data_IF_641681171149
#
_entry.id   IF_641681171149
#
_cell.length_a   1.000
_cell.length_b   1.000
_cell.length_c   1.000
_cell.angle_alpha   90.00
_cell.angle_beta   90.00
_cell.angle_gamma   90.00
#
_symmetry.space_group_name_H-M   'P 1'
#
loop_
_entity.id
_entity.type
_entity.pdbx_description
1 polymer ?
#
# COMPACT_ATOMS: atom_id res chain seq x y z
N UNK A 1 14.40 11.11 32.73
CA UNK A 1 14.46 9.62 32.30
C UNK A 1 12.90 9.21 32.22
N UNK A 2 11.80 9.72 30.96
CA UNK A 2 10.71 9.21 30.63
C UNK A 2 10.26 9.23 29.26
N UNK A 3 11.32 9.19 28.63
CA UNK A 3 11.51 10.09 27.16
C UNK A 3 11.82 8.44 25.80
N UNK A 4 12.30 7.17 26.79
CA UNK A 4 12.23 6.33 25.66
C UNK A 4 11.57 4.84 25.23
N UNK A 5 10.70 4.81 26.23
CA UNK A 5 9.49 4.06 25.99
C UNK A 5 8.73 4.34 24.37
N UNK A 6 8.59 5.28 23.77
CA UNK A 6 7.52 6.10 22.29
C UNK A 6 7.33 5.12 21.28
N UNK A 7 9.35 4.51 20.88
CA UNK A 7 9.36 4.29 19.53
C UNK A 7 9.50 3.16 18.84
N UNK A 8 8.75 1.86 20.10
CA UNK A 8 8.94 0.66 19.28
C UNK A 8 7.89 -0.06 18.34
N UNK A 9 6.61 0.85 18.20
CA UNK A 9 5.31 0.46 17.57
C UNK A 9 5.48 1.34 16.40
N UNK A 10 5.99 1.32 15.57
CA UNK A 10 5.08 1.64 13.88
C UNK A 10 4.67 0.28 13.25
N UNK A 11 3.13 -0.04 13.27
CA UNK A 11 2.84 -1.11 12.19
C UNK A 11 3.19 -1.30 10.63
N UNK A 12 4.03 -2.06 10.29
CA UNK A 12 3.99 -1.82 8.62
C UNK A 12 2.67 -2.17 7.87
N UNK A 13 2.20 -1.90 7.52
CA UNK A 13 0.88 -1.74 6.49
C UNK A 13 1.74 -1.98 5.08
N UNK A 14 1.85 -3.57 4.62
CA UNK A 14 2.35 -3.34 3.44
C UNK A 14 0.92 -4.00 2.52
N UNK A 15 0.49 -2.49 1.86
CA UNK A 15 -0.88 -2.63 0.85
C UNK A 15 0.00 -2.95 -0.70
N UNK A 16 0.21 -4.55 -0.52
CA UNK A 16 0.61 -5.23 -1.86
C UNK A 16 -0.89 -5.91 -2.20
N UNK A 17 -0.94 -5.08 -3.78
CA UNK A 17 -1.57 -5.73 -4.81
C UNK A 17 -0.55 -6.60 -5.55
N UNK A 18 -1.27 -8.03 -5.12
CA UNK A 18 -0.46 -8.91 -6.65
C UNK A 18 0.30 -9.61 -5.18
N UNK A 19 -0.15 -11.06 -5.17
CA UNK A 19 0.23 -12.22 -5.14
C UNK A 19 -0.54 -13.35 -4.78
N UNK A 20 -0.94 -14.45 -5.06
CA UNK A 20 -1.80 -15.51 -4.40
C UNK A 20 -0.78 -16.81 -3.72
N UNK A 21 -0.64 -16.64 -2.09
CA UNK A 21 -0.08 -17.55 -2.18
C UNK A 21 -1.12 -18.21 -1.00
N UNK A 22 -1.54 -19.69 -1.07
CA UNK A 22 -1.98 -20.60 -0.73
C UNK A 22 -1.21 -20.96 0.80
N UNK A 23 -2.27 -20.15 1.68
CA UNK A 23 -2.10 -21.09 3.29
C UNK A 23 -3.37 -21.78 3.70
N UNK A 24 -3.15 -23.16 4.20
CA UNK A 24 -3.77 -24.42 5.09
C UNK A 24 -3.98 -23.41 6.22
N UNK A 25 -5.32 -23.43 6.78
CA UNK A 25 -5.97 -24.05 7.88
C UNK A 25 -5.68 -23.58 9.13
N UNK A 26 -7.00 -22.85 10.40
CA UNK A 26 -6.22 -23.29 11.16
C UNK A 26 -8.15 -22.88 11.61
N UNK A 27 -9.35 -24.20 11.50
CA UNK A 27 -10.55 -23.85 11.83
C UNK A 27 -10.32 -23.42 12.99
N UNK A 28 -11.39 -22.62 13.93
CA UNK A 28 -11.93 -22.38 15.11
C UNK A 28 -13.45 -22.37 14.60
N UNK A 29 -13.86 -23.72 15.32
CA UNK A 29 -15.46 -23.66 15.46
C UNK A 29 -16.14 -22.61 15.62
N UNK A 30 -17.14 -22.01 15.17
CA UNK A 30 -18.05 -20.97 14.57
C UNK A 30 -19.12 -21.67 15.21
N UNK A 31 -20.23 -22.15 15.76
CA UNK A 31 -21.40 -22.89 16.16
C UNK A 31 -22.77 -21.68 15.32
N UNK A 32 -22.96 -22.42 14.10
CA UNK A 32 -23.95 -21.67 13.23
C UNK A 32 -25.35 -22.12 13.97
N UNK A 33 -26.19 -21.06 14.25
CA UNK A 33 -27.56 -21.11 14.43
C UNK A 33 -28.53 -22.08 13.75
N UNK A 34 -29.03 -23.54 14.31
CA UNK A 34 -29.75 -23.98 13.15
C UNK A 34 -31.29 -23.44 13.11
N UNK A 35 -31.55 -23.18 11.71
CA UNK A 35 -32.46 -22.85 11.75
C UNK A 35 -33.25 -24.32 10.35
N UNK A 36 -33.65 -25.01 10.92
CA UNK A 36 -34.28 -26.39 10.05
C UNK A 36 -35.09 -25.74 8.96
N UNK A 37 -34.50 -25.51 7.35
CA UNK A 37 -34.97 -25.40 6.55
C UNK A 37 -35.34 -26.72 5.41
N UNK A 38 -36.21 -27.45 5.71
CA UNK A 38 -36.55 -28.19 5.08
C UNK A 38 -35.70 -28.52 3.79
N UNK A 39 -34.74 -29.41 3.52
CA UNK A 39 -34.55 -29.60 2.29
C UNK A 39 -35.45 -30.28 1.42
N UNK A 40 -35.63 -30.21 0.06
CA UNK A 40 -36.45 -31.04 -0.59
C UNK A 40 -35.53 -32.13 -1.39
N UNK A 41 -34.25 -32.52 -0.87
CA UNK A 41 -33.61 -33.26 -1.50
C UNK A 41 -33.11 -34.88 -0.98
N UNK A 42 -34.25 -35.24 -0.11
CA UNK A 42 -34.33 -36.66 0.52
C UNK A 42 -35.19 -37.40 -0.28
N UNK A 43 -34.81 -37.48 -1.51
CA UNK A 43 -35.23 -39.13 -2.48
C UNK A 43 -34.19 -39.39 -3.12
N UNK A 44 -33.67 -40.71 -2.86
CA UNK A 44 -32.85 -41.31 -3.13
C UNK A 44 -33.33 -41.80 -4.43
N UNK A 45 -33.24 -41.74 -5.66
CA UNK A 45 -33.41 -41.95 -7.05
C UNK A 45 -32.81 -41.71 -8.00
N UNK A 46 -32.24 -42.68 -8.85
CA UNK A 46 -31.76 -42.60 -9.92
C UNK A 46 -31.32 -41.62 -10.66
N UNK A 47 -29.86 -42.00 -10.96
CA UNK A 47 -29.29 -40.84 -11.88
C UNK A 47 -30.09 -40.75 -13.58
N UNK A 48 -31.11 -40.40 -14.04
CA UNK A 48 -31.48 -39.73 -15.42
C UNK A 48 -31.67 -38.48 -15.39
N UNK A 49 -30.71 -37.82 -16.36
CA UNK A 49 -31.09 -36.32 -16.94
C UNK A 49 -32.26 -36.07 -17.37
N UNK A 50 -33.20 -35.95 -16.76
CA UNK A 50 -34.22 -35.24 -17.48
C UNK A 50 -34.27 -34.04 -18.78
N UNK A 51 -34.13 -34.45 -20.13
CA UNK A 51 -33.98 -33.33 -20.90
C UNK A 51 -35.09 -32.92 -21.15
N UNK A 52 -35.24 -32.30 -20.36
CA UNK A 52 -36.28 -30.75 -20.46
C UNK A 52 -36.93 -29.76 -19.74
N UNK A 53 -35.65 -30.07 -18.63
CA UNK A 53 -35.88 -28.98 -17.43
C UNK A 53 -35.63 -27.65 -17.43
N UNK A 54 -36.52 -26.96 -17.57
CA UNK A 54 -36.23 -25.42 -18.06
C UNK A 54 -35.19 -24.34 -16.80
N UNK A 55 -34.45 -23.50 -17.64
CA UNK A 55 -33.58 -23.12 -17.07
C UNK A 55 -34.35 -21.70 -16.23
N UNK A 56 -34.62 -22.31 -14.76
CA UNK A 56 -34.56 -20.59 -13.73
C UNK A 56 -34.09 -20.66 -12.56
N UNK A 57 -34.16 -19.48 -12.40
CA UNK A 57 -33.74 -19.57 -10.50
C UNK A 57 -34.59 -19.19 -9.51
N UNK A 58 -34.60 -19.84 -8.54
CA UNK A 58 -34.72 -19.00 -7.27
C UNK A 58 -34.56 -18.60 -6.48
N UNK A 59 -33.71 -18.70 -5.10
CA UNK A 59 -33.19 -18.14 -4.55
C UNK A 59 -31.46 -18.43 -4.49
N UNK A 60 -30.46 -17.64 -3.67
CA UNK A 60 -29.23 -17.89 -2.90
C UNK A 60 -29.42 -17.34 -1.94
N UNK A 61 -28.13 -17.91 -1.09
CA UNK A 61 -27.61 -17.62 0.19
C UNK A 61 -26.11 -17.81 0.16
N UNK A 62 -25.09 -17.02 0.85
CA UNK A 62 -25.55 -16.06 1.88
C UNK A 62 -25.58 -14.60 0.33
N UNK A 63 -26.34 -13.66 0.94
CA UNK A 63 -26.82 -12.53 0.04
C UNK A 63 -25.99 -10.94 0.58
N UNK A 64 -24.98 -11.78 1.42
CA UNK A 64 -23.53 -10.52 1.82
C UNK A 64 -22.71 -11.64 2.00
N UNK A 65 -21.61 -11.07 1.79
CA UNK A 65 -19.68 -11.13 2.28
C UNK A 65 -18.95 -10.58 1.27
N UNK A 66 -17.46 -11.26 1.69
CA UNK A 66 -16.68 -10.41 1.01
C UNK A 66 -15.89 -11.81 -0.62
N UNK A 67 -14.93 -11.27 -0.76
CA UNK A 67 -14.24 -12.09 -1.89
C UNK A 67 -13.93 -13.35 -0.76
N UNK A 68 -14.32 -14.66 -1.99
CA UNK A 68 -14.28 -15.66 -1.50
C UNK A 68 -15.26 -16.65 -0.81
N UNK A 69 -16.64 -15.51 -0.11
CA UNK A 69 -17.64 -16.31 0.16
C UNK A 69 -18.27 -17.09 -1.21
N UNK A 70 -18.89 -17.84 -0.68
CA UNK A 70 -19.21 -19.55 -1.74
C UNK A 70 -21.00 -18.81 -1.66
N UNK A 71 -21.35 -18.89 -2.88
CA UNK A 71 -23.03 -18.44 -2.96
C UNK A 71 -23.00 -19.75 -3.20
N UNK A 72 -24.34 -20.21 -2.60
CA UNK A 72 -25.17 -21.28 -3.01
C UNK A 72 -26.41 -20.65 -4.09
N UNK A 73 -26.85 -21.14 -5.01
CA UNK A 73 -27.48 -20.40 -6.27
C UNK A 73 -28.01 -21.62 -6.40
N UNK A 74 -29.45 -21.40 -6.01
CA UNK A 74 -30.79 -22.82 -6.25
C UNK A 74 -31.82 -22.08 -7.68
N UNK A 75 -32.01 -23.24 -8.02
CA UNK A 75 -32.43 -22.56 -9.50
C UNK A 75 -32.79 -24.24 -9.76
N UNK A 76 -33.01 -24.24 -11.49
CA UNK A 76 -33.39 -25.47 -12.18
C UNK A 76 -32.69 -25.23 -13.35
N UNK A 77 -32.59 -26.49 -14.31
CA UNK A 77 -32.12 -26.55 -15.88
C UNK A 77 -30.55 -26.08 -15.30
N UNK A 78 -30.00 -26.16 -14.71
CA UNK A 78 -28.19 -25.94 -14.27
C UNK A 78 -27.15 -26.82 -14.94
N UNK A 79 -27.53 -27.95 -15.13
CA UNK A 79 -27.05 -29.19 -15.96
C UNK A 79 -25.63 -29.58 -14.98
N UNK A 80 -24.89 -30.69 -15.37
CA UNK A 80 -24.09 -31.04 -14.29
C UNK A 80 -22.55 -30.49 -15.33
N UNK A 81 -22.24 -29.87 -15.64
CA UNK A 81 -21.55 -29.56 -16.18
C UNK A 81 -20.68 -27.42 -16.04
N UNK A 82 -19.60 -28.30 -15.61
CA UNK A 82 -19.00 -26.34 -14.20
C UNK A 82 -18.76 -25.71 -15.62
N UNK A 83 -18.17 -25.77 -16.56
CA UNK A 83 -17.59 -24.75 -17.99
C UNK A 83 -18.63 -24.43 -18.28
N UNK A 84 -20.14 -25.38 -18.43
CA UNK A 84 -21.13 -24.65 -19.03
C UNK A 84 -21.80 -23.45 -18.52
N UNK A 85 -21.69 -23.44 -17.46
CA UNK A 85 -22.06 -22.13 -16.53
C UNK A 85 -21.31 -21.03 -15.73
N UNK A 86 -21.58 -19.68 -16.34
CA UNK A 86 -20.84 -18.81 -15.76
C UNK A 86 -21.98 -17.88 -14.56
N UNK A 87 -21.29 -17.82 -13.80
CA UNK A 87 -21.73 -16.75 -12.71
C UNK A 87 -21.05 -15.74 -12.56
N UNK A 88 -21.98 -14.37 -12.43
CA UNK A 88 -20.86 -12.96 -12.38
C UNK A 88 -21.79 -12.15 -11.16
N UNK A 89 -21.04 -11.44 -10.26
CA UNK A 89 -21.74 -10.63 -9.15
C UNK A 89 -21.25 -9.38 -9.72
N UNK A 90 -22.22 -8.39 -9.36
CA UNK A 90 -22.27 -7.01 -10.18
C UNK A 90 -21.43 -6.30 -11.59
N UNK A 91 -21.17 -7.76 -12.59
CA UNK A 91 -20.84 -7.94 -13.99
C UNK A 91 -19.27 -8.56 -13.63
N UNK A 92 -18.57 -8.93 -12.59
CA UNK A 92 -17.87 -9.63 -12.06
C UNK A 92 -17.81 -10.97 -11.77
N UNK A 93 -16.80 -11.99 -12.57
CA UNK A 93 -16.98 -13.40 -13.23
C UNK A 93 -16.53 -14.05 -11.66
N UNK A 94 -17.38 -14.90 -11.04
CA UNK A 94 -17.65 -15.89 -10.05
C UNK A 94 -16.90 -16.93 -10.17
N UNK A 95 -16.23 -17.69 -9.13
CA UNK A 95 -15.12 -18.90 -9.48
C UNK A 95 -16.23 -20.19 -9.46
N UNK A 96 -16.99 -20.28 -10.44
CA UNK A 96 -17.84 -21.50 -10.30
C UNK A 96 -17.37 -23.21 -9.86
N UNK A 97 -17.54 -23.67 -8.80
CA UNK A 97 -17.08 -24.58 -8.32
C UNK A 97 -17.56 -25.96 -7.98
N UNK A 98 -19.00 -25.95 -8.44
CA UNK A 98 -20.15 -27.43 -8.22
C UNK A 98 -21.16 -26.68 -9.10
N UNK A 99 -21.83 -27.82 -9.99
CA UNK A 99 -22.92 -27.84 -10.39
C UNK A 99 -23.73 -28.76 -10.11
N UNK A 100 -24.94 -28.78 -10.00
CA UNK A 100 -26.08 -29.54 -9.93
C UNK A 100 -27.21 -29.49 -10.39
N UNK A 101 -28.02 -30.01 -11.07
CA UNK A 101 -29.24 -29.72 -11.97
C UNK A 101 -30.11 -28.35 -11.09
N UNK A 102 -29.62 -28.62 -9.69
CA UNK A 102 -31.00 -28.06 -8.97
C UNK A 102 -29.83 -26.96 -8.07
N UNK A 103 -28.83 -27.03 -8.17
CA UNK A 103 -27.88 -26.03 -7.51
C UNK A 103 -26.53 -25.42 -8.80
N UNK A 104 -25.69 -24.20 -7.68
CA UNK A 104 -24.20 -23.82 -8.35
C UNK A 104 -23.44 -23.56 -7.52
N UNK A 105 -22.60 -24.00 -6.89
CA UNK A 105 -21.90 -23.28 -5.82
C UNK A 105 -20.74 -22.45 -6.71
N UNK A 106 -20.44 -20.93 -6.43
CA UNK A 106 -19.84 -19.91 -6.94
C UNK A 106 -18.85 -19.17 -5.86
N UNK A 107 -17.65 -19.04 -5.98
CA UNK A 107 -17.34 -18.14 -4.97
C UNK A 107 -16.88 -16.67 -5.42
N UNK A 108 -17.54 -15.84 -4.89
CA UNK A 108 -17.45 -14.43 -5.10
C UNK A 108 -15.72 -14.17 -5.34
N UNK A 109 -15.74 -13.53 -6.59
CA UNK A 109 -14.17 -12.72 -6.78
C UNK A 109 -13.92 -11.53 -6.19
N UNK A 110 -12.62 -11.17 -6.23
CA UNK A 110 -11.97 -9.92 -5.53
C UNK A 110 -12.80 -8.79 -6.33
N UNK A 111 -12.88 -7.56 -5.54
CA UNK A 111 -13.56 -6.12 -5.88
C UNK A 111 -14.88 -6.94 -7.05
N UNK A 112 -15.77 -7.44 -6.81
CA UNK A 112 -16.99 -7.64 -7.55
C UNK A 112 -17.93 -6.69 -7.30
N UNK A 113 -17.61 -6.10 -5.81
CA UNK A 113 -18.95 -4.97 -5.58
C UNK A 113 -20.19 -5.51 -5.34
N UNK A 114 -21.24 -4.63 -4.71
CA UNK A 114 -22.48 -4.69 -4.44
C UNK A 114 -22.85 -4.83 -5.66
N UNK A 115 -23.89 -5.47 -6.10
CA UNK A 115 -24.78 -5.74 -7.33
C UNK A 115 -25.67 -7.21 -7.64
N UNK A 116 -26.12 -6.76 -8.47
CA UNK A 116 -27.17 -8.06 -9.68
C UNK A 116 -26.10 -9.18 -9.26
N UNK A 117 -26.66 -10.88 -9.40
CA UNK A 117 -25.77 -12.23 -9.18
C UNK A 117 -26.84 -12.26 -10.29
N UNK A 118 -25.94 -12.86 -11.40
CA UNK A 118 -25.97 -13.31 -12.63
C UNK A 118 -26.13 -14.96 -12.96
N UNK A 119 -26.52 -15.84 -13.75
CA UNK A 119 -25.99 -16.98 -14.32
C UNK A 119 -26.05 -16.82 -15.88
N UNK A 120 -25.52 -17.15 -16.10
CA UNK A 120 -25.66 -17.71 -18.02
C UNK A 120 -24.99 -19.14 -18.05
N UNK A 121 -26.12 -19.74 -19.27
CA UNK A 121 -26.42 -21.41 -19.47
C UNK A 121 -26.24 -21.27 -20.88
N UNK A 122 -25.63 -21.36 -21.31
CA UNK A 122 -25.34 -21.23 -22.97
C UNK A 122 -25.26 -19.84 -23.32
N UNK A 123 -26.30 -19.28 -24.39
CA UNK A 123 -26.75 -17.88 -24.76
C UNK A 123 -28.02 -17.76 -23.69
N UNK A 124 -28.25 -18.03 -22.65
CA UNK A 124 -29.42 -17.33 -21.82
C UNK A 124 -28.53 -17.07 -20.55
N UNK A 125 -29.15 -15.85 -20.47
CA UNK A 125 -28.86 -15.05 -18.97
C UNK A 125 -30.05 -14.98 -18.19
N UNK A 126 -30.29 -15.38 -17.15
CA UNK A 126 -30.53 -14.91 -15.50
C UNK A 126 -30.57 -13.94 -15.03
N UNK A 127 -31.03 -13.32 -13.99
CA UNK A 127 -30.77 -12.39 -13.05
C UNK A 127 -31.50 -12.48 -11.67
N UNK A 128 -30.50 -13.15 -10.51
CA UNK A 128 -31.34 -12.94 -9.73
C UNK A 128 -31.86 -11.52 -8.69
N UNK A 129 -33.70 -11.48 -8.35
CA UNK A 129 -34.05 -10.18 -7.99
C UNK A 129 -33.45 -9.54 -6.80
N UNK A 130 -32.93 -10.54 -6.10
CA UNK A 130 -31.63 -10.11 -4.89
C UNK A 130 -30.31 -9.96 -5.18
N UNK A 131 -30.11 -8.43 -5.16
CA UNK A 131 -28.69 -8.33 -4.75
C UNK A 131 -27.70 -8.41 -3.87
N UNK A 132 -26.42 -8.82 -4.23
CA UNK A 132 -25.69 -9.54 -3.69
C UNK A 132 -24.96 -8.01 -2.84
N UNK A 133 -24.79 -8.15 -1.34
CA UNK A 133 -24.11 -7.07 -1.11
C UNK A 133 -22.61 -7.38 -0.24
N UNK A 134 -21.81 -7.15 -1.34
CA UNK A 134 -20.24 -7.42 -0.90
C UNK A 134 -19.64 -6.31 -0.20
N UNK A 135 -19.00 -7.14 1.16
CA UNK A 135 -18.76 -6.78 2.21
C UNK A 135 -16.88 -6.30 1.84
N UNK A 136 -16.66 -4.92 2.30
CA UNK A 136 -14.91 -4.86 2.36
C UNK A 136 -14.66 -4.77 3.16
N UNK A 137 -14.03 -6.10 3.89
CA UNK A 137 -13.71 -6.35 5.04
C UNK A 137 -12.08 -6.00 4.74
N UNK A 138 -11.68 -5.38 5.55
CA UNK A 138 -10.05 -4.94 5.85
C UNK A 138 -9.24 -5.71 6.66
N UNK A 139 -8.97 -6.85 6.87
CA UNK A 139 -8.07 -7.34 7.81
C UNK A 139 -6.80 -6.97 7.83
N UNK A 140 -6.29 -6.42 9.17
CA UNK A 140 -5.00 -6.00 8.99
C UNK A 140 -4.42 -7.18 10.24
N UNK A 141 -3.13 -7.63 9.42
CA UNK A 141 -2.54 -8.72 10.26
C UNK A 141 -0.65 -8.52 9.88
N UNK A 142 0.00 -9.16 11.11
CA UNK A 142 1.10 -9.12 11.45
C UNK A 142 1.78 -10.24 10.14
N UNK A 143 2.51 -9.28 8.89
CA UNK A 143 3.41 -9.56 7.99
C UNK A 143 4.57 -10.04 8.61
N UNK A 144 5.42 -9.46 9.18
CA UNK A 144 6.65 -10.08 10.26
C UNK A 144 7.31 -8.98 11.46
N UNK A 145 7.89 -9.85 12.15
CA UNK A 145 8.00 -9.22 13.67
C UNK A 145 7.08 -10.06 14.55
N UNK A 146 8.23 -10.23 15.79
CA UNK A 146 7.60 -10.72 16.88
C UNK A 146 7.48 -9.70 17.69
N UNK A 147 5.89 -9.73 18.36
CA UNK A 147 5.90 -9.16 19.84
C UNK A 147 7.11 -9.80 21.44
N UNK A 148 8.49 -9.64 21.19
CA UNK A 148 9.27 -9.69 21.85
C UNK A 148 9.74 -8.76 23.22
N UNK A 149 9.12 -9.04 24.19
CA UNK A 149 10.15 -9.18 25.52
C UNK A 149 10.75 -7.66 25.13
N UNK A 150 9.95 -6.75 25.80
CA UNK A 150 10.47 -5.58 25.72
C UNK A 150 12.14 -5.28 25.42
N UNK A 151 12.58 -5.96 24.47
CA UNK A 151 14.05 -5.67 24.07
C UNK A 151 13.88 -4.93 23.17
N UNK A 152 14.47 -4.01 22.82
CA UNK A 152 15.15 -3.09 22.03
C UNK A 152 16.00 -3.60 20.74
N UNK A 153 16.35 -3.11 19.69
CA UNK A 153 17.58 -3.45 18.83
C UNK A 153 17.21 -4.32 17.50
N UNK A 154 17.64 -4.28 16.49
CA UNK A 154 17.61 -5.21 15.41
C UNK A 154 17.62 -7.14 15.61
N UNK A 155 16.78 -7.40 15.07
CA UNK A 155 17.23 -9.09 14.99
C UNK A 155 16.77 -9.25 13.24
N UNK A 156 17.12 -9.73 12.93
CA UNK A 156 17.36 -10.43 11.48
C UNK A 156 17.31 -11.77 11.30
N UNK A 157 16.63 -12.67 10.52
CA UNK A 157 16.22 -14.25 10.37
C UNK A 157 14.85 -14.39 9.76
N UNK A 158 14.40 -15.70 10.41
CA UNK A 158 13.00 -15.89 9.85
C UNK A 158 11.69 -14.09 10.26
N UNK A 159 10.99 -14.58 9.21
CA UNK A 159 9.94 -13.40 9.64
C UNK A 159 9.30 -13.45 10.75
N UNK A 160 8.97 -14.30 11.52
CA UNK A 160 8.52 -14.27 12.80
C UNK A 160 9.39 -13.91 14.20
N UNK A 161 10.55 -14.36 13.81
CA UNK A 161 11.44 -14.24 14.52
C UNK A 161 12.30 -12.49 14.67
N UNK A 162 12.12 -11.85 13.20
CA UNK A 162 12.81 -11.13 13.23
C UNK A 162 12.38 -9.84 13.79
N UNK A 163 12.91 -8.34 14.42
CA UNK A 163 12.88 -7.33 14.88
C UNK A 163 13.28 -6.08 13.67
N UNK A 164 12.63 -5.43 14.27
CA UNK A 164 12.88 -3.63 13.32
C UNK A 164 12.69 -2.93 14.51
N UNK A 165 13.89 -1.66 14.16
CA UNK A 165 13.82 -0.81 15.17
C UNK A 165 13.33 0.58 14.49
N UNK A 166 12.75 1.19 14.84
CA UNK A 166 12.09 2.45 13.95
C UNK A 166 12.36 2.70 12.32
N UNK A 167 11.63 1.90 12.17
CA UNK A 167 11.19 1.76 10.50
C UNK A 167 10.41 2.99 9.90
N UNK A 168 10.68 3.99 9.20
CA UNK A 168 10.68 5.05 8.73
C UNK A 168 9.71 4.79 7.10
N UNK A 169 10.32 4.01 6.39
CA UNK A 169 10.02 4.11 4.97
C UNK A 169 10.16 2.69 4.76
N UNK A 170 9.39 1.85 3.38
CA UNK A 170 9.41 0.72 3.01
C UNK A 170 9.18 1.13 1.61
N UNK A 171 9.99 0.48 0.65
CA UNK A 171 10.24 0.35 -0.64
C UNK A 171 10.39 -1.07 -1.24
N UNK A 172 9.02 -1.37 -2.34
CA UNK A 172 9.79 -2.61 -3.17
C UNK A 172 10.66 -2.87 -4.49
N UNK A 173 11.22 -3.46 -4.57
CA UNK A 173 12.46 -4.19 -5.76
C UNK A 173 11.05 -4.74 -6.88
N UNK A 174 11.71 -4.38 -8.30
CA UNK A 174 10.92 -5.19 -9.18
C UNK A 174 10.45 -6.59 -9.11
N UNK A 175 11.50 -7.57 -8.09
CA UNK A 175 11.32 -8.64 -7.93
C UNK A 175 10.81 -8.44 -7.02
N UNK A 176 9.88 -7.56 -6.05
CA UNK A 176 9.15 -7.74 -4.72
C UNK A 176 10.22 -7.76 -3.46
N UNK A 177 11.45 -7.69 -3.53
CA UNK A 177 12.20 -7.89 -2.74
C UNK A 177 11.60 -6.20 -1.19
N UNK A 178 11.20 -6.73 0.02
CA UNK A 178 11.17 -5.32 0.42
C UNK A 178 12.28 -4.81 1.46
N UNK A 179 12.42 -3.58 1.19
CA UNK A 179 13.51 -2.48 2.01
C UNK A 179 12.83 -1.92 2.54
N UNK A 180 13.83 -1.47 3.66
CA UNK A 180 12.71 -1.08 5.26
C UNK A 180 13.99 -0.48 5.80
N UNK A 181 13.74 1.27 5.10
CA UNK A 181 14.65 2.16 6.32
C UNK A 181 14.20 2.02 7.72
N UNK A 182 15.95 2.17 8.31
CA UNK A 182 15.60 2.32 10.08
C UNK A 182 16.33 3.85 10.13
N UNK A 183 15.70 4.09 11.22
CA UNK A 183 16.37 6.39 11.36
C UNK A 183 17.54 5.50 12.48
N UNK A 184 16.86 5.21 13.83
CA UNK A 184 18.28 5.18 14.56
C UNK A 184 19.20 3.90 14.55
N UNK A 185 19.05 2.71 13.81
CA UNK A 185 19.82 1.67 13.84
C UNK A 185 20.73 2.05 12.34
N UNK A 186 20.51 3.03 11.81
CA UNK A 186 20.62 3.43 10.52
C UNK A 186 21.67 2.18 9.25
N UNK A 187 20.05 1.62 9.49
CA UNK A 187 20.57 0.78 8.32
C UNK A 187 19.16 0.25 7.37
N UNK A 188 19.13 -0.83 6.48
CA UNK A 188 18.29 -0.62 5.43
C UNK A 188 18.57 -2.65 5.67
N UNK A 189 16.63 -3.16 6.63
CA UNK A 189 16.46 -4.17 6.68
C UNK A 189 16.26 -4.38 4.70
N UNK A 190 16.23 -6.08 4.79
CA UNK A 190 15.87 -6.30 3.26
C UNK A 190 14.82 -7.47 3.72
N UNK A 191 13.36 -8.10 3.13
CA UNK A 191 12.63 -8.86 3.43
C UNK A 191 12.93 -9.37 1.59
N UNK A 192 12.94 -10.95 2.03
CA UNK A 192 12.81 -11.60 0.67
C UNK A 192 12.99 -13.25 0.88
N UNK A 193 12.25 -13.64 -0.28
CA UNK A 193 12.03 -15.20 0.28
C UNK A 193 11.56 -15.73 1.61
N UNK A 194 10.99 -15.01 2.90
CA UNK A 194 10.71 -15.62 3.86
C UNK A 194 11.65 -14.98 5.01
N UNK A 195 12.72 -14.38 4.58
CA UNK A 195 13.81 -14.07 5.15
C UNK A 195 14.33 -12.62 5.61
N UNK A 196 14.44 -12.03 6.43
CA UNK A 196 14.68 -10.69 6.68
C UNK A 196 16.19 -10.37 7.18
N UNK A 197 16.91 -9.58 6.28
CA UNK A 197 18.16 -9.75 6.27
C UNK A 197 18.73 -7.73 6.69
N UNK A 198 20.02 -7.88 6.70
CA UNK A 198 20.61 -6.63 6.55
C UNK A 198 20.86 -6.10 5.11
N UNK A 199 20.62 -5.26 4.28
CA UNK A 199 20.99 -4.99 3.15
C UNK A 199 22.01 -3.89 3.55
N UNK A 200 21.88 -2.63 3.97
CA UNK A 200 22.76 -1.59 4.10
C UNK A 200 23.01 -1.40 5.49
N UNK A 201 24.83 -1.58 6.03
CA UNK A 201 24.83 -1.05 7.13
C UNK A 201 25.54 0.64 6.98
N UNK A 202 24.33 1.51 7.68
CA UNK A 202 25.25 2.71 7.08
C UNK A 202 26.68 3.08 8.29
N UNK A 203 26.66 2.37 9.43
CA UNK A 203 27.89 2.08 10.39
C UNK A 203 29.46 1.86 9.77
N UNK A 204 29.42 0.64 8.72
CA UNK A 204 30.22 0.49 7.96
C UNK A 204 30.41 1.41 6.53
N UNK A 205 29.64 2.49 6.52
CA UNK A 205 30.83 3.53 5.26
C UNK A 205 30.42 4.67 5.56
N UNK A 206 31.43 5.42 5.02
CA UNK A 206 31.52 6.54 5.25
C UNK A 206 30.25 8.00 4.40
N UNK A 207 29.49 7.14 3.24
CA UNK A 207 28.75 7.91 2.80
C UNK A 207 27.13 8.43 2.77
N UNK A 208 27.03 7.86 3.57
CA UNK A 208 25.47 7.94 4.25
C UNK A 208 25.24 7.63 5.69
N UNK A 209 24.41 8.07 6.94
CA UNK A 209 24.31 7.95 8.28
C UNK A 209 22.73 7.82 8.31
N UNK A 210 21.60 9.17 8.30
CA UNK A 210 20.69 8.86 8.22
C UNK A 210 20.15 8.55 6.95
N UNK A 211 19.34 7.37 6.84
CA UNK A 211 18.24 7.45 5.52
C UNK A 211 17.21 7.34 5.45
N UNK A 212 16.47 8.07 5.32
CA UNK A 212 14.92 8.04 4.95
C UNK A 212 14.17 7.90 4.41
N UNK A 213 14.61 7.71 3.05
CA UNK A 213 13.33 7.02 1.59
C UNK A 213 14.64 6.46 0.69
N UNK A 214 13.38 5.80 0.09
CA UNK A 214 14.32 5.35 -1.38
C UNK A 214 13.64 5.12 -2.38
N UNK A 215 13.75 5.54 -3.56
CA UNK A 215 12.67 5.50 -4.41
C UNK A 215 14.27 4.64 -5.41
N UNK A 216 13.68 4.10 -6.85
CA UNK A 216 14.08 3.11 -7.85
C UNK A 216 14.12 3.70 -8.82
N UNK A 217 15.10 3.84 -9.87
CA UNK A 217 15.34 4.07 -11.13
C UNK A 217 13.70 3.81 -12.27
N UNK A 218 13.31 4.47 -13.10
CA UNK A 218 12.65 3.62 -14.00
C UNK A 218 12.55 2.72 -14.56
N UNK A 219 14.00 2.29 -14.55
CA UNK A 219 14.64 1.15 -15.43
C UNK A 219 14.83 0.13 -14.23
N UNK A 220 15.07 0.34 -13.31
CA UNK A 220 15.48 -0.25 -11.93
C UNK A 220 16.80 -0.38 -12.10
N UNK A 221 17.57 0.29 -12.73
CA UNK A 221 19.02 0.15 -12.47
C UNK A 221 19.67 0.64 -11.58
N UNK A 222 18.90 1.41 -10.65
CA UNK A 222 19.57 1.99 -9.59
C UNK A 222 18.63 1.91 -8.84
N UNK A 223 19.18 2.53 -7.11
CA UNK A 223 18.16 2.60 -6.15
C UNK A 223 18.70 3.63 -5.10
N UNK A 224 17.78 4.51 -4.71
CA UNK A 224 18.57 6.03 -4.66
C UNK A 224 18.19 6.33 -3.58
N UNK A 225 18.80 6.36 -1.91
CA UNK A 225 18.42 6.47 -1.02
C UNK A 225 18.80 8.20 -0.44
N UNK A 226 17.54 9.12 -0.15
CA UNK A 226 18.01 10.29 0.49
C UNK A 226 18.32 10.08 2.28
N UNK A 227 19.49 10.68 2.36
CA UNK A 227 20.49 11.19 3.71
C UNK A 227 20.34 11.87 4.48
N UNK A 228 20.28 12.47 5.38
CA UNK A 228 20.51 13.41 6.29
C UNK A 228 21.22 13.32 7.41
N UNK A 229 22.85 13.51 6.46
CA UNK A 229 24.05 13.21 7.38
C UNK A 229 24.22 14.36 8.08
N UNK A 230 24.10 14.87 9.18
CA UNK A 230 24.42 15.99 9.94
C UNK A 230 25.91 15.96 10.39
N UNK A 231 26.06 14.31 10.81
CA UNK A 231 27.55 14.25 11.67
C UNK A 231 28.48 14.31 10.97
N UNK A 232 29.09 13.90 9.17
CA UNK A 232 29.95 13.20 8.66
C UNK A 232 30.08 12.91 7.15
N UNK A 233 28.53 12.33 6.87
CA UNK A 233 28.52 12.09 5.41
C UNK A 233 28.15 13.47 4.74
N UNK A 234 29.20 13.49 3.42
CA UNK A 234 28.99 14.52 2.50
C UNK A 234 28.10 14.25 1.71
N UNK A 235 26.76 13.62 1.77
CA UNK A 235 25.76 13.16 0.62
C UNK A 235 24.95 13.45 1.21
N UNK A 236 23.80 14.06 0.29
CA UNK A 236 22.48 13.95 0.21
C UNK A 236 21.45 13.10 -0.16
N UNK A 237 21.84 12.50 -1.30
CA UNK A 237 21.61 11.01 -1.86
C UNK A 237 23.01 10.43 -2.01
N UNK A 238 22.63 8.89 -1.78
CA UNK A 238 23.36 8.02 -2.47
C UNK A 238 22.31 6.95 -3.08
N UNK A 239 23.24 6.11 -4.21
CA UNK A 239 22.99 5.69 -5.02
C UNK A 239 23.64 3.67 -5.22
N UNK A 240 23.13 2.48 -5.61
CA UNK A 240 23.09 1.25 -5.31
C UNK A 240 22.77 0.81 -6.56
N UNK A 241 23.87 1.01 -7.53
CA UNK A 241 23.49 0.16 -9.13
C UNK A 241 22.97 -1.37 -8.47
N UNK A 242 22.25 -1.23 -9.55
CA UNK A 242 21.30 -3.02 -9.97
C UNK A 242 22.62 -3.81 -10.16
N UNK A 243 22.78 -4.68 -9.89
CA UNK A 243 24.20 -6.02 -10.57
C UNK A 243 23.09 -7.39 -10.99
N UNK A 244 22.79 -6.87 -12.75
CA UNK A 244 22.12 -8.13 -13.07
C UNK A 244 22.69 -9.99 -12.81
N UNK A 245 23.55 -9.82 -12.90
CA UNK A 245 24.06 -11.54 -12.69
C UNK A 245 24.13 -11.87 -10.93
N UNK A 246 23.93 -10.98 -10.52
CA UNK A 246 23.69 -11.34 -8.57
C UNK A 246 22.29 -11.06 -8.46
N UNK A 247 21.44 -10.58 -9.61
CA UNK A 247 20.34 -10.53 -9.22
C UNK A 247 19.67 -9.62 -8.11
N UNK A 248 20.41 -8.46 -7.66
CA UNK A 248 20.18 -7.66 -6.52
C UNK A 248 20.85 -6.44 -6.81
N UNK A 249 20.79 -5.47 -5.71
CA UNK A 249 21.43 -3.91 -5.44
C UNK A 249 22.62 -4.46 -5.46
N UNK A 250 23.96 -3.56 -5.79
CA UNK A 250 25.59 -3.77 -5.62
C UNK A 250 25.57 -2.85 -4.04
N UNK A 251 25.75 -3.78 -2.94
CA UNK A 251 26.10 -2.22 -2.00
C UNK A 251 27.35 -2.38 -1.98
N UNK A 252 27.65 -3.17 -2.45
CA UNK A 252 29.43 -2.91 -2.27
C UNK A 252 29.55 -1.81 -3.33
N UNK A 253 28.95 -1.20 -4.37
CA UNK A 253 29.33 0.03 -4.91
C UNK A 253 28.44 1.22 -5.07
N UNK A 254 27.96 1.20 -3.68
CA UNK A 254 27.37 2.17 -2.53
C UNK A 254 28.12 3.23 -3.54
N UNK A 255 27.66 4.66 -3.81
CA UNK A 255 28.51 5.86 -4.24
C UNK A 255 27.49 7.09 -3.38
N UNK A 256 28.10 8.07 -3.80
CA UNK A 256 27.62 9.63 -3.70
C UNK A 256 26.84 10.37 -4.48
N UNK A 257 25.36 10.74 -4.84
CA UNK A 257 25.09 10.70 -6.46
C UNK A 257 24.76 12.02 -6.24
N UNK A 258 24.57 12.90 -4.97
CA UNK A 258 24.27 14.21 -4.59
C UNK A 258 25.23 14.27 -3.22
N UNK A 259 25.78 15.04 -3.12
CA UNK A 259 26.91 15.83 -2.26
C UNK A 259 26.33 16.94 -1.63
N UNK A 260 26.78 17.12 -0.39
CA UNK A 260 26.57 18.05 0.26
C UNK A 260 27.29 19.40 0.26
N UNK A 261 28.27 19.54 -0.75
CA UNK A 261 29.60 20.62 -1.00
C UNK A 261 28.93 22.17 -1.02
N UNK A 262 27.54 22.20 -1.68
CA UNK A 262 26.54 23.38 -2.03
C UNK A 262 25.46 23.41 -1.35
N UNK A 263 25.08 22.51 -0.13
CA UNK A 263 23.91 22.66 0.14
C UNK A 263 23.89 21.90 1.95
N UNK A 264 23.73 22.67 2.81
CA UNK A 264 24.10 22.71 4.10
C UNK A 264 23.12 21.75 4.90
N UNK A 265 21.71 21.62 4.48
CA UNK A 265 20.66 20.98 5.25
C UNK A 265 20.41 19.82 4.00
N UNK A 266 19.36 18.89 4.83
CA UNK A 266 19.29 17.81 4.77
C UNK A 266 18.50 17.39 3.98
N UNK A 267 18.11 16.43 2.80
CA UNK A 267 17.09 15.86 2.02
C UNK A 267 16.25 14.70 2.77
N UNK A 268 14.74 14.60 2.64
CA UNK A 268 14.14 13.91 3.37
C UNK A 268 13.75 12.62 2.63
N UNK A 269 13.08 12.98 1.31
CA UNK A 269 13.07 12.24 0.53
C UNK A 269 13.27 12.40 -1.31
N UNK A 270 13.44 11.20 -1.87
CA UNK A 270 13.58 11.02 -3.14
C UNK A 270 12.33 10.63 -3.60
N UNK A 271 11.64 10.89 -5.03
CA UNK A 271 11.56 10.54 -5.86
C UNK A 271 11.87 10.23 -7.39
N UNK A 272 10.91 9.56 -8.36
CA UNK A 272 11.67 8.67 -9.44
C UNK A 272 10.02 9.19 -9.90
N UNK A 273 9.95 10.23 -11.34
CA UNK A 273 8.78 10.35 -12.01
C UNK A 273 8.68 9.26 -12.68
N UNK A 274 7.24 8.35 -12.60
CA UNK A 274 6.80 6.79 -13.33
C UNK A 274 7.46 7.07 -14.32
N UNK A 275 7.06 8.16 -15.56
CA UNK A 275 6.53 8.23 -17.12
C UNK A 275 8.28 8.20 -17.55
N UNK A 276 8.48 9.65 -17.17
CA UNK A 276 10.05 10.08 -17.57
C UNK A 276 11.51 9.47 -17.00
N UNK A 277 10.76 9.18 -15.91
CA UNK A 277 12.48 8.85 -14.82
C UNK A 277 12.88 9.41 -14.14
N UNK A 278 12.60 11.11 -14.38
CA UNK A 278 12.97 12.04 -13.50
C UNK A 278 13.20 11.92 -12.09
N UNK A 279 14.41 11.95 -11.66
CA UNK A 279 14.68 11.97 -10.02
C UNK A 279 14.39 13.12 -9.27
N UNK A 280 13.97 13.37 -8.56
CA UNK A 280 13.42 14.88 -7.45
C UNK A 280 13.73 14.10 -6.04
N UNK A 281 14.06 15.62 -5.43
CA UNK A 281 13.79 15.89 -4.35
C UNK A 281 13.60 16.90 -3.63
N UNK A 282 13.33 17.11 -2.51
CA UNK A 282 13.01 17.91 -1.69
C UNK A 282 14.43 18.72 -0.20
N UNK A 283 14.91 19.51 -0.64
CA UNK A 283 15.49 20.43 0.58
C UNK A 283 14.34 20.55 1.48
N UNK A 284 15.08 20.49 2.60
CA UNK A 284 14.52 20.90 3.56
C UNK A 284 14.65 22.13 4.87
N UNK A 285 15.47 22.92 4.27
CA UNK A 285 15.76 24.14 4.52
C UNK A 285 14.80 25.28 4.01
N UNK A 286 13.68 25.21 2.83
CA UNK A 286 13.12 25.70 2.25
C UNK A 286 11.82 25.64 1.70
N UNK A 287 12.00 24.48 1.74
CA UNK A 287 10.81 23.39 0.58
C UNK A 287 10.76 23.44 -0.59
N UNK A 288 12.14 23.66 -1.18
CA UNK A 288 12.47 24.01 -2.57
C UNK A 288 12.23 22.09 -3.33
N UNK A 289 12.21 21.93 -4.03
CA UNK A 289 12.13 21.31 -5.40
C UNK A 289 13.14 21.12 -6.11
N UNK A 290 14.08 20.14 -5.93
CA UNK A 290 15.49 19.72 -7.12
C UNK A 290 14.81 18.59 -8.22
N UNK A 291 15.59 18.59 -9.16
CA UNK A 291 15.69 17.96 -10.21
C UNK A 291 16.93 17.44 -10.49
N UNK A 292 17.58 16.20 -10.67
CA UNK A 292 18.56 15.90 -11.56
C UNK A 292 18.37 15.98 -12.86
N UNK A 293 19.65 17.29 -13.26
CA UNK A 293 19.68 17.30 -15.04
C UNK A 293 21.20 16.31 -15.17
N UNK A 294 20.59 16.01 -16.27
CA UNK A 294 21.65 14.59 -16.47
C UNK A 294 23.01 15.02 -17.49
N UNK A 295 22.75 16.54 -17.85
CA UNK A 295 23.47 17.23 -18.64
C UNK A 295 24.36 17.71 -18.15
N UNK A 296 24.55 18.38 -16.73
CA UNK A 296 25.07 18.87 -15.92
C UNK A 296 25.49 17.89 -15.07
N UNK A 297 24.87 16.64 -14.36
CA UNK A 297 25.11 15.86 -14.01
C UNK A 297 24.99 16.39 -12.35
N UNK A 298 24.41 17.34 -12.35
CA UNK A 298 23.72 17.75 -10.83
C UNK A 298 22.07 17.68 -10.51
N UNK A 299 22.03 18.03 -9.18
CA UNK A 299 20.75 18.74 -8.78
C UNK A 299 20.74 19.90 -9.60
N UNK A 300 19.44 19.91 -9.76
CA UNK A 300 19.18 22.02 -10.20
C UNK A 300 17.93 21.89 -9.50
N UNK A 301 17.87 23.45 -9.03
CA UNK A 301 16.34 23.99 -8.10
C UNK A 301 15.31 24.32 -9.39
N UNK A 302 14.19 23.22 -9.30
CA UNK A 302 12.98 24.09 -10.18
C UNK A 302 12.46 25.31 -10.09
N UNK A 303 12.58 25.61 -9.20
CA UNK A 303 12.01 26.87 -9.21
C UNK A 303 10.59 26.47 -8.38
N UNK A 304 10.19 25.17 -7.60
CA UNK A 304 9.11 25.17 -7.22
C UNK A 304 9.50 25.08 -5.86
N UNK A 305 8.34 25.38 -4.54
CA UNK A 305 8.52 25.19 -3.34
C UNK A 305 6.73 24.28 -2.91
N UNK A 306 7.41 23.69 -1.71
CA UNK A 306 6.11 23.42 -0.88
C UNK A 306 5.50 24.74 -0.10
N UNK A 307 4.35 25.79 -0.29
CA UNK A 307 4.18 26.75 0.08
C UNK A 307 3.28 26.71 1.98
N UNK A 308 3.74 27.78 2.55
CA UNK A 308 2.62 28.04 3.84
C UNK A 308 1.21 28.51 3.12
N UNK A 309 0.09 28.59 4.62
CA UNK A 309 -0.80 29.65 3.92
C UNK A 309 -1.25 30.86 3.20
N UNK A 310 0.15 31.57 3.23
CA UNK A 310 0.44 32.64 2.84
C UNK A 310 1.29 32.53 1.08
N UNK A 311 1.25 31.50 0.98
CA UNK A 311 1.72 31.08 -0.33
C UNK A 311 3.62 31.33 -0.31
N UNK A 312 4.18 30.99 0.63
CA UNK A 312 5.61 31.56 1.02
C UNK A 312 6.33 29.79 1.41
N UNK A 313 7.92 30.10 1.00
CA UNK A 313 8.20 28.41 1.08
C UNK A 313 8.04 28.49 2.84
N UNK A 314 8.15 26.72 3.05
CA UNK A 314 8.09 26.05 4.36
C UNK A 314 9.85 26.20 4.97
N UNK A 315 10.13 26.94 5.93
CA UNK A 315 11.19 26.85 6.56
C UNK A 315 11.44 25.25 7.48
N UNK A 316 12.38 24.64 7.26
CA UNK A 316 12.77 23.37 8.31
C UNK A 316 11.60 22.27 8.14
N UNK A 317 10.67 22.34 6.35
CA UNK A 317 10.04 21.13 6.04
C UNK A 317 10.14 20.18 6.38
N UNK A 318 9.95 18.86 6.77
CA UNK A 318 10.22 17.60 7.11
C UNK A 318 9.24 16.61 5.79
N UNK A 319 9.35 16.91 4.61
CA UNK A 319 8.76 15.85 3.91
C UNK A 319 9.50 14.87 3.71
N UNK A 320 8.38 13.81 3.73
CA UNK A 320 8.38 12.38 4.28
C UNK A 320 8.41 11.61 2.90
N UNK A 321 7.14 12.00 2.13
CA UNK A 321 7.05 11.50 0.97
C UNK A 321 6.90 12.25 -0.52
N UNK A 322 7.24 11.83 -1.08
CA UNK A 322 6.72 12.73 -2.67
C UNK A 322 6.14 11.46 -3.55
N UNK A 323 5.16 11.74 -4.30
CA UNK A 323 4.49 10.57 -4.70
C UNK A 323 4.14 11.07 -5.90
N UNK A 324 4.24 10.89 -7.46
CA UNK A 324 2.92 10.73 -8.49
C UNK A 324 1.88 10.00 -8.72
N UNK A 325 1.29 10.41 -9.36
CA UNK A 325 0.24 9.14 -9.75
C UNK A 325 0.56 8.50 -10.71
N UNK A 326 0.08 7.48 -11.66
CA UNK A 326 0.49 6.67 -12.08
C UNK A 326 0.65 7.57 -13.50
N UNK A 327 0.32 8.57 -13.24
CA UNK A 327 -0.01 9.53 -15.37
C UNK A 327 1.45 10.52 -14.91
N UNK A 328 1.59 10.07 -13.78
CA UNK A 328 2.80 11.54 -13.56
C UNK A 328 2.32 13.10 -13.80
N UNK A 329 1.16 13.17 -13.70
CA UNK A 329 0.63 14.28 -13.92
C UNK A 329 0.11 15.33 -12.51
N UNK A 330 0.08 14.67 -11.90
CA UNK A 330 -0.34 14.45 -10.06
C UNK A 330 0.63 14.53 -9.48
N UNK A 331 1.01 15.08 -8.35
CA UNK A 331 2.27 14.85 -7.19
C UNK A 331 1.53 14.67 -5.79
N UNK A 332 2.39 14.80 -5.04
CA UNK A 332 1.76 14.82 -3.63
C UNK A 332 2.89 14.81 -2.33
N UNK A 333 2.79 15.70 -1.46
CA UNK A 333 3.95 15.83 -0.61
C UNK A 333 3.38 15.57 0.75
N UNK A 334 3.74 14.54 1.26
CA UNK A 334 3.49 14.39 3.24
C UNK A 334 4.44 15.08 3.60
N UNK A 335 3.37 16.01 4.34
CA UNK A 335 4.85 17.61 5.85
C UNK A 335 4.39 16.52 6.64
N UNK A 336 5.77 16.06 7.87
CA UNK A 336 5.63 15.30 8.90
C UNK A 336 5.95 16.74 10.26
N UNK A 337 6.14 18.17 9.74
CA UNK A 337 6.30 19.11 10.71
C UNK A 337 5.17 20.02 10.43
N UNK A 338 4.17 20.00 9.37
CA UNK A 338 3.14 20.73 8.99
C UNK A 338 1.99 20.24 9.41
N UNK A 339 1.65 18.99 9.28
CA UNK A 339 0.90 17.81 9.76
C UNK A 339 -0.23 17.84 8.50
N UNK A 340 0.26 17.95 7.42
CA UNK A 340 -0.92 18.48 5.87
C UNK A 340 0.04 17.14 4.95
N UNK A 341 -0.93 17.46 3.87
CA UNK A 341 -0.65 16.71 2.67
C UNK A 341 -0.89 18.02 1.41
N UNK A 342 0.41 18.45 0.85
CA UNK A 342 -0.15 19.13 -0.38
C UNK A 342 -0.13 18.24 -1.28
N UNK A 343 -0.75 19.06 -2.65
CA UNK A 343 -0.92 18.22 -3.99
C UNK A 343 -0.27 19.77 -4.98
N UNK A 344 -0.03 19.11 -5.97
CA UNK A 344 0.34 19.77 -6.95
C UNK A 344 0.18 18.97 -8.23
N UNK A 345 -0.09 19.75 -9.64
CA UNK A 345 0.45 19.60 -10.98
C UNK A 345 1.96 19.28 -11.26
N UNK A 346 1.92 18.62 -11.97
CA UNK A 346 3.33 18.47 -12.86
C UNK A 346 3.25 18.28 -14.72
N UNK A 347 3.78 19.23 -15.45
CA UNK A 347 3.88 19.27 -16.52
C UNK A 347 4.90 18.26 -17.12
N UNK A 348 4.64 17.18 -17.75
CA UNK A 348 5.44 16.44 -18.27
C UNK A 348 6.15 16.83 -19.63
N UNK A 349 5.70 17.55 -19.90
CA UNK A 349 6.21 18.18 -21.34
C UNK A 349 7.28 19.47 -21.34
N UNK A 350 6.90 20.21 -20.26
CA UNK A 350 8.18 21.30 -19.60
C UNK A 350 8.54 20.92 -18.81
N UNK A 351 8.57 20.06 -18.05
CA UNK A 351 9.20 19.48 -16.75
C UNK A 351 8.95 20.59 -15.74
N UNK A 352 7.37 21.03 -15.12
CA UNK A 352 7.42 22.31 -14.29
C UNK A 352 6.36 22.05 -13.37
N UNK A 353 6.40 22.06 -12.33
CA UNK A 353 5.06 22.04 -11.17
C UNK A 353 4.83 23.32 -10.90
N UNK A 354 2.93 23.00 -10.75
CA UNK A 354 2.29 24.42 -10.83
C UNK A 354 1.14 23.91 -9.84
N UNK A 355 0.38 24.53 -9.22
CA UNK A 355 -0.95 24.93 -7.94
C UNK A 355 -0.25 23.43 -7.31
N UNK A 356 0.65 23.55 -6.73
CA UNK A 356 0.85 23.19 -5.46
C UNK A 356 0.37 23.80 -3.96
N UNK A 357 -0.44 23.15 -3.63
CA UNK A 357 -1.15 23.58 -2.22
C UNK A 357 -1.39 22.72 -1.39
N UNK A 358 -1.77 23.16 -0.13
CA UNK A 358 -2.40 22.14 0.83
C UNK A 358 -3.67 21.43 0.74
N UNK A 359 -3.99 20.49 0.58
CA UNK A 359 -5.00 19.69 -0.27
C UNK A 359 -5.30 18.90 1.11
N UNK A 360 -5.34 18.21 1.52
CA UNK A 360 -5.52 17.53 3.46
C UNK A 360 -4.92 18.05 4.57
N UNK A 361 -5.40 18.03 5.65
CA UNK A 361 -5.00 18.62 6.93
C UNK A 361 -5.14 19.87 7.27
N UNK A 362 -4.85 20.26 8.67
CA UNK A 362 -4.67 21.96 8.73
C UNK A 362 -3.42 22.04 9.12
N UNK A 363 -3.00 23.31 8.20
CA UNK A 363 -1.58 23.88 8.77
C UNK A 363 -1.06 23.57 9.98
N UNK A 364 0.15 23.07 10.56
CA UNK A 364 0.99 23.55 11.53
C UNK A 364 -0.41 22.70 12.98
N UNK A 365 -1.51 22.07 12.33
CA UNK A 365 -2.72 21.44 13.55
C UNK A 365 -2.22 20.28 13.84
N UNK A 366 -1.61 19.23 14.41
CA UNK A 366 -1.67 17.86 15.24
C UNK A 366 -3.10 17.90 15.57
N UNK A 367 -3.20 16.46 15.03
CA UNK A 367 -4.21 15.81 15.72
C UNK A 367 -5.23 14.94 14.61
N UNK A 368 -6.08 14.05 14.99
CA UNK A 368 -6.81 13.02 14.39
C UNK A 368 -8.27 13.89 13.96
N UNK A 369 -8.76 13.85 13.01
CA UNK A 369 -10.10 14.52 12.43
C UNK A 369 -10.50 13.78 11.27
N UNK A 370 -11.32 13.02 11.00
CA UNK A 370 -11.40 12.66 9.86
C UNK A 370 -12.90 13.69 8.93
N UNK A 371 -12.73 13.76 7.66
CA UNK A 371 -13.26 15.00 6.90
C UNK A 371 -12.66 14.86 5.66
N UNK A 372 -13.25 15.79 4.92
CA UNK A 372 -12.82 16.14 3.46
C UNK A 372 -11.73 17.54 3.40
N UNK A 373 -10.66 17.54 2.65
CA UNK A 373 -9.52 18.42 2.81
C UNK A 373 -9.20 18.80 3.57
N UNK A 374 -8.78 20.26 3.96
CA UNK A 374 -9.13 21.32 4.98
C UNK A 374 -9.62 21.03 6.67
N UNK A 375 -11.12 20.16 5.94
CA UNK A 375 -11.33 20.02 7.57
C UNK A 375 -11.15 18.83 8.11
N UNK A 376 -10.40 18.01 7.89
CA UNK A 376 -9.34 16.63 8.11
C UNK A 376 -8.18 17.41 9.20
N UNK A 377 -7.83 16.54 10.09
CA UNK A 377 -6.25 16.67 11.06
C UNK A 377 -5.80 15.55 10.80
N UNK A 378 -4.36 15.60 10.59
CA UNK A 378 -3.06 14.88 10.54
C UNK A 378 -2.22 15.00 11.65
N UNK A 379 -1.32 13.85 12.18
CA UNK A 379 -0.55 13.95 13.24
C UNK A 379 0.61 13.41 12.81
N UNK A 380 1.64 14.40 11.79
CA UNK A 380 2.62 13.62 11.52
C UNK A 380 2.45 12.43 10.38
N UNK A 381 2.22 13.29 9.13
CA UNK A 381 1.87 12.10 7.88
C UNK A 381 3.47 11.90 7.52
N UNK A 382 3.85 10.99 7.11
CA UNK A 382 4.77 9.87 6.87
C UNK A 382 4.83 9.48 5.25
N UNK A 383 5.35 8.26 5.23
CA UNK A 383 5.00 7.70 3.47
C UNK A 383 3.38 7.34 3.10
N UNK A 384 3.34 7.53 2.12
CA UNK A 384 2.55 7.38 1.49
C UNK A 384 2.85 6.45 0.20
N UNK A 385 1.15 5.74 0.01
CA UNK A 385 1.30 4.99 -1.59
C UNK A 385 -0.12 5.44 -1.98
N UNK A 386 -0.57 5.05 -3.35
CA UNK A 386 -1.55 4.80 -4.10
C UNK A 386 -2.13 3.31 -4.06
N UNK A 387 -3.10 3.40 -4.21
CA UNK A 387 -4.09 2.20 -5.14
C UNK A 387 -4.65 2.78 -6.58
N UNK A 388 -4.99 1.58 -7.08
CA UNK A 388 -5.61 1.86 -8.74
C UNK A 388 -6.83 2.54 -9.05
N UNK A 389 -7.11 3.03 -7.93
CA UNK A 389 -8.05 3.82 -7.56
C UNK A 389 -8.06 5.38 -7.30
N UNK A 390 -6.81 5.85 -6.98
CA UNK A 390 -6.33 7.06 -6.65
C UNK A 390 -6.44 7.11 -5.18
N UNK A 391 -6.35 5.84 -4.51
CA UNK A 391 -6.79 6.84 -3.11
C UNK A 391 -5.79 6.65 -2.46
N UNK A 392 -5.18 7.44 -1.98
CA UNK A 392 -3.96 7.41 -0.87
C UNK A 392 -4.28 6.79 -0.11
N UNK A 393 -2.90 6.32 0.46
CA UNK A 393 -3.09 5.42 2.00
C UNK A 393 -1.89 6.24 2.48
N UNK A 394 -1.77 6.34 3.97
CA UNK A 394 -0.86 7.30 4.67
C UNK A 394 -0.46 6.92 5.54
N UNK A 395 0.77 6.78 6.27
CA UNK A 395 0.83 6.48 7.73
C UNK A 395 1.09 7.70 8.40
N UNK A 396 -0.05 7.90 9.44
CA UNK A 396 0.03 9.06 10.27
C UNK A 396 0.85 8.15 11.76
N UNK A 397 2.19 8.95 11.38
CA UNK A 397 2.97 8.50 12.95
C UNK A 397 2.23 8.43 14.17
N UNK A 398 1.74 9.59 14.89
CA UNK A 398 1.32 10.29 16.23
C UNK A 398 -0.07 10.08 16.30
N UNK A 399 -0.76 9.52 14.94
CA UNK A 399 -1.82 8.90 15.59
C UNK A 399 -2.22 7.94 15.39
N UNK A 400 -1.28 6.84 15.20
CA UNK A 400 -1.34 5.37 15.42
C UNK A 400 -2.03 4.63 14.38
N UNK A 401 -2.40 5.33 13.07
CA UNK A 401 -3.07 5.09 12.18
C UNK A 401 -2.18 4.94 10.33
N UNK A 402 -3.16 4.47 9.54
CA UNK A 402 -3.10 4.65 8.35
C UNK A 402 -4.82 5.23 8.15
N UNK A 403 -4.27 6.75 7.30
CA UNK A 403 -5.47 7.31 6.75
C UNK A 403 -5.48 6.69 5.17
N UNK A 404 -7.13 6.85 4.77
CA UNK A 404 -7.26 6.98 3.35
C UNK A 404 -7.72 7.98 3.45
N UNK A 405 -7.47 8.13 1.97
CA UNK A 405 -7.86 9.63 1.41
C UNK A 405 -8.30 9.35 0.02
N UNK A 406 -9.41 9.41 -0.24
CA UNK A 406 -9.72 9.58 -1.83
C UNK A 406 -9.52 10.66 -2.23
N UNK A 407 -9.76 10.58 -4.16
CA UNK A 407 -9.47 11.43 -5.01
C UNK A 407 -9.83 12.95 -4.73
N UNK A 408 -10.94 12.70 -4.08
CA UNK A 408 -12.09 14.57 -3.90
C UNK A 408 -11.22 14.82 -2.40
N UNK A 409 -10.50 14.19 -1.88
CA UNK A 409 -9.73 14.82 -0.74
C UNK A 409 -10.29 14.38 0.82
N UNK A 410 -11.32 13.09 0.65
CA UNK A 410 -11.98 12.95 1.69
C UNK A 410 -11.02 11.64 2.56
N UNK A 411 -10.91 12.06 4.13
CA UNK A 411 -9.85 11.13 4.61
C UNK A 411 -11.03 10.54 5.39
N UNK A 412 -10.69 8.87 6.03
CA UNK A 412 -11.04 8.33 6.31
C UNK A 412 -10.21 7.56 7.07
N UNK A 413 -10.65 6.94 8.47
CA UNK A 413 -9.39 5.53 9.07
C UNK A 413 -9.70 4.43 8.19
N UNK A 414 -8.52 3.83 7.78
CA UNK A 414 -8.28 2.78 6.96
C UNK A 414 -7.93 1.65 8.22
N UNK A 415 -6.92 1.81 8.91
CA UNK A 415 -6.12 1.06 9.56
C UNK A 415 -5.67 1.83 10.54
N UNK A 416 -5.63 0.76 12.12
CA UNK A 416 -5.02 1.64 13.62
C UNK A 416 -6.41 1.91 14.23
N UNK A 417 -5.98 2.23 15.76
CA UNK A 417 -7.12 2.28 16.25
C UNK A 417 -6.79 3.50 17.38
N UNK A 418 -5.77 4.10 16.92
CA UNK A 418 -5.09 5.58 17.78
C UNK A 418 -4.02 4.96 18.85
N UNK A 419 -4.43 3.77 19.44
CA UNK A 419 -3.45 3.27 20.37
C UNK A 419 -1.76 2.83 20.02
N UNK A 420 -1.10 2.87 21.02
CA UNK A 420 0.68 2.38 20.44
C UNK A 420 0.56 0.78 20.72
N UNK A 421 -0.57 0.15 20.68
CA UNK A 421 -0.49 -1.49 21.32
C UNK A 421 -0.63 -2.24 19.77
N UNK A 422 0.23 -3.34 19.51
CA UNK A 422 -0.23 -4.14 18.36
C UNK A 422 -0.80 -5.14 18.53
N UNK A 423 -2.22 -4.87 17.53
CA UNK A 423 -3.44 -6.34 17.95
C UNK A 423 -3.39 -6.47 16.37
N UNK A 424 -3.67 -7.76 16.04
CA UNK A 424 -3.84 -8.36 14.69
C UNK A 424 -5.21 -8.42 14.89
#
# INVERSE_FOLDING_TARGET
MKTIEYYSKLILICISLLVPLCFAGCEEDIEEPQDEIENPADKDGDDEVEEGIPFSLGNYNPTSGNKGTVLNLYGTGFGKDVNNVKVTVNGTEAEVTEVDGYYIKAKVAKKSGTGQVKVRIGEEELVYETQFTYNFGTTVSTYFGAKIDNKSGMKYGDLHEARLWKPVSIAFDKDNSLYIVQDEDRDIAMVKDGTVSQFLDADKTDKCQQMFNIAFSKDNGYMYISNDGNASGNSNIVSIPWNESATKYDVDKLSIFWDRSNITYYVTTVAVHPITGELFAIYGKNSKIFKYDPIESKMVDTGSILPNLEGNPVNGVKTRCMLFDKAGTTVYFSSQNCSVIYKGDYDIANGTFSNIHIWVGQYNQHGWEEGQGTAAKLNRPYQMDMDEEGNLYVAVFDANRIAKITPDGTMTCYAGNGTSELKD
#
